data_IF_433623663559
#
_entry.id   IF_433623663559
#
_cell.length_a   1.000
_cell.length_b   1.000
_cell.length_c   1.000
_cell.angle_alpha   90.00
_cell.angle_beta   90.00
_cell.angle_gamma   90.00
#
_symmetry.space_group_name_H-M   'P 1'
#
loop_
_entity.id
_entity.type
_entity.pdbx_description
1 polymer ?
#
# COMPACT_ATOMS: atom_id res chain seq x y z
N UNK A 1 31.12 17.96 -14.18
CA UNK A 1 30.63 19.08 -13.69
C UNK A 1 29.91 18.87 -12.49
N UNK A 2 30.41 19.81 -11.16
CA UNK A 2 30.10 18.93 -10.28
C UNK A 2 28.45 19.45 -9.65
N UNK A 3 28.39 20.38 -10.27
CA UNK A 3 26.93 20.79 -10.07
C UNK A 3 25.81 21.16 -11.20
N UNK A 4 24.54 20.96 -10.67
CA UNK A 4 23.71 21.51 -11.26
C UNK A 4 23.40 22.87 -11.70
N UNK A 5 23.21 23.99 -12.22
CA UNK A 5 23.17 24.94 -13.28
C UNK A 5 22.25 25.50 -13.61
N UNK A 6 21.03 26.26 -12.98
CA UNK A 6 19.85 26.64 -13.71
C UNK A 6 19.82 28.18 -13.88
N UNK A 7 19.50 28.62 -15.08
CA UNK A 7 20.06 30.26 -15.42
C UNK A 7 18.55 30.63 -15.83
N UNK A 8 18.37 31.66 -15.27
CA UNK A 8 17.09 32.76 -15.51
C UNK A 8 15.90 32.03 -15.28
N UNK A 9 15.67 31.09 -14.57
CA UNK A 9 14.20 30.76 -14.51
C UNK A 9 12.98 31.94 -13.98
N UNK A 10 12.00 31.41 -14.89
CA UNK A 10 11.50 32.62 -14.38
C UNK A 10 9.21 32.30 -14.45
N UNK A 11 9.86 30.52 -14.71
CA UNK A 11 8.00 29.43 -14.37
C UNK A 11 7.80 30.20 -13.68
N UNK A 12 6.37 30.72 -13.60
CA UNK A 12 5.12 30.65 -12.54
C UNK A 12 5.46 31.79 -11.33
N UNK A 13 5.88 31.55 -10.69
CA UNK A 13 6.41 32.87 -9.95
C UNK A 13 7.63 33.49 -9.64
N UNK A 14 8.36 32.51 -10.32
CA UNK A 14 10.28 32.53 -10.25
C UNK A 14 10.59 34.02 -11.16
N UNK A 15 11.93 34.70 -10.40
CA UNK A 15 11.86 35.97 -10.38
C UNK A 15 13.22 35.85 -11.44
N UNK A 16 13.28 35.16 -12.34
CA UNK A 16 14.74 35.36 -13.19
C UNK A 16 15.70 35.18 -12.76
N UNK A 17 15.48 33.69 -11.70
CA UNK A 17 16.68 33.00 -10.88
C UNK A 17 17.43 32.21 -11.44
N UNK A 18 18.58 32.51 -10.87
CA UNK A 18 20.16 31.70 -10.78
C UNK A 18 20.42 30.98 -9.72
N UNK A 19 20.58 29.66 -10.10
CA UNK A 19 20.71 28.84 -9.19
C UNK A 19 21.72 27.79 -9.37
N UNK A 20 22.82 27.38 -7.91
CA UNK A 20 23.41 26.02 -8.74
C UNK A 20 23.13 25.09 -7.45
N UNK A 21 23.11 24.12 -7.42
CA UNK A 21 23.14 22.53 -6.82
C UNK A 21 24.04 22.04 -6.90
N UNK A 22 24.83 21.78 -5.75
CA UNK A 22 25.89 20.19 -5.70
C UNK A 22 25.61 19.04 -6.44
N UNK A 23 26.20 18.30 -7.26
CA UNK A 23 25.97 17.04 -7.27
C UNK A 23 26.31 16.30 -5.96
N UNK A 24 25.84 15.00 -6.03
CA UNK A 24 25.79 13.99 -5.25
C UNK A 24 26.01 14.20 -3.65
N UNK A 25 24.91 15.41 -3.46
CA UNK A 25 24.96 15.64 -2.15
C UNK A 25 23.35 15.63 -1.84
N UNK A 26 23.26 15.44 -0.28
CA UNK A 26 21.69 16.07 -0.04
C UNK A 26 21.27 17.27 -0.10
N UNK A 27 20.94 17.99 -0.77
CA UNK A 27 20.41 19.27 -0.89
C UNK A 27 18.68 19.16 -0.70
N UNK A 28 18.81 20.66 0.29
CA UNK A 28 17.11 20.81 0.85
C UNK A 28 16.73 22.26 0.24
N UNK A 29 15.92 22.04 -0.23
CA UNK A 29 15.14 23.23 -0.90
C UNK A 29 14.08 23.52 -0.02
N UNK A 30 14.21 24.92 0.51
CA UNK A 30 13.29 25.40 1.61
C UNK A 30 12.46 26.78 1.51
N UNK A 31 11.55 27.56 2.20
CA UNK A 31 11.04 28.74 2.07
C UNK A 31 9.56 28.58 2.30
N UNK A 32 8.75 29.64 2.66
CA UNK A 32 7.12 29.35 2.37
C UNK A 32 6.48 29.04 2.13
N UNK A 33 5.48 28.57 2.13
CA UNK A 33 4.49 27.98 1.18
C UNK A 33 4.09 28.42 -0.15
N UNK A 34 3.82 28.59 -1.33
CA UNK A 34 4.23 29.05 -2.51
C UNK A 34 5.02 30.36 -2.78
N UNK A 35 6.23 29.93 -1.74
CA UNK A 35 7.35 30.34 -2.50
C UNK A 35 8.31 30.50 -3.95
N UNK A 36 7.50 29.06 -4.36
CA UNK A 36 8.23 28.56 -5.57
C UNK A 36 9.49 27.22 -5.57
N UNK A 37 8.99 26.68 -4.42
CA UNK A 37 9.99 25.56 -4.22
C UNK A 37 9.54 24.39 -5.11
N UNK A 38 8.34 23.87 -5.37
CA UNK A 38 8.17 23.03 -6.46
C UNK A 38 8.12 23.70 -7.72
N UNK A 39 7.93 24.87 -8.05
CA UNK A 39 8.45 25.36 -9.83
C UNK A 39 9.93 24.74 -9.77
N UNK A 40 10.74 25.67 -8.71
CA UNK A 40 12.19 25.37 -8.98
C UNK A 40 12.65 23.74 -9.28
N UNK A 41 11.92 22.64 -8.31
CA UNK A 41 12.09 21.49 -8.44
C UNK A 41 11.34 20.66 -9.41
N UNK A 42 10.12 20.80 -9.56
CA UNK A 42 9.42 20.17 -10.39
C UNK A 42 9.03 20.59 -11.71
N UNK A 43 8.86 21.71 -11.68
CA UNK A 43 8.09 22.44 -13.25
C UNK A 43 9.21 23.03 -14.13
N UNK A 44 10.47 23.28 -13.43
CA UNK A 44 11.72 22.96 -14.03
C UNK A 44 12.41 22.37 -14.16
N UNK A 45 12.98 21.70 -12.65
CA UNK A 45 14.56 20.59 -12.92
C UNK A 45 13.96 18.89 -13.15
N UNK A 46 12.81 18.73 -12.95
CA UNK A 46 12.22 17.43 -13.53
C UNK A 46 11.43 17.09 -14.57
N UNK A 47 10.79 18.71 -14.71
CA UNK A 47 10.31 18.29 -16.57
C UNK A 47 11.48 18.42 -17.33
N UNK A 48 12.56 19.05 -16.97
CA UNK A 48 13.20 19.36 -18.15
C UNK A 48 14.25 18.20 -18.66
N UNK A 49 14.71 17.94 -17.26
CA UNK A 49 15.02 16.35 -17.38
C UNK A 49 14.43 14.98 -17.98
N UNK A 50 13.17 14.80 -17.64
CA UNK A 50 12.41 14.21 -18.31
C UNK A 50 12.56 14.41 -19.74
N UNK A 51 11.97 15.58 -20.11
CA UNK A 51 12.26 16.34 -21.57
C UNK A 51 13.43 15.68 -22.03
N UNK A 52 14.48 16.29 -21.82
CA UNK A 52 15.54 15.88 -22.30
C UNK A 52 16.02 14.06 -22.94
N UNK A 53 15.69 13.00 -22.00
CA UNK A 53 15.37 11.90 -21.81
C UNK A 53 14.52 11.49 -22.82
N UNK A 54 13.31 12.22 -22.38
CA UNK A 54 12.47 11.37 -23.81
C UNK A 54 13.09 11.76 -25.72
N UNK A 55 13.42 12.69 -25.38
CA UNK A 55 13.78 13.57 -26.73
C UNK A 55 15.15 12.12 -27.31
N UNK A 56 15.66 11.63 -26.16
CA UNK A 56 16.57 10.83 -26.44
C UNK A 56 15.88 9.11 -26.76
N UNK A 57 14.78 9.26 -27.02
CA UNK A 57 14.57 7.83 -27.29
C UNK A 57 14.14 7.94 -28.45
N UNK A 58 13.67 6.45 -29.06
CA UNK A 58 12.57 6.57 -30.31
C UNK A 58 11.56 7.19 -30.36
N UNK A 59 10.89 7.45 -31.53
CA UNK A 59 9.77 8.06 -32.13
C UNK A 59 8.19 7.67 -32.10
N UNK A 60 8.66 5.76 -31.38
CA UNK A 60 7.91 5.36 -31.20
C UNK A 60 7.32 5.49 -29.82
N UNK A 61 8.23 5.18 -29.01
CA UNK A 61 8.43 5.72 -27.26
C UNK A 61 8.19 7.07 -26.63
N UNK A 62 7.79 7.97 -27.42
CA UNK A 62 7.73 9.42 -27.56
C UNK A 62 6.72 9.52 -28.00
N UNK A 63 6.22 8.56 -28.51
CA UNK A 63 4.35 9.00 -28.73
C UNK A 63 3.61 8.55 -27.91
N UNK A 64 4.36 7.20 -26.96
CA UNK A 64 3.60 6.47 -25.91
C UNK A 64 3.51 7.05 -24.89
N UNK A 65 4.57 8.06 -24.20
CA UNK A 65 5.08 8.42 -23.21
C UNK A 65 4.68 9.94 -23.22
N UNK A 66 4.26 10.05 -21.27
CA UNK A 66 3.69 12.10 -21.51
C UNK A 66 4.66 12.58 -21.92
N UNK A 67 3.74 13.66 -22.62
CA UNK A 67 4.36 15.10 -22.90
C UNK A 67 5.22 15.71 -21.75
N UNK A 68 6.08 16.44 -21.87
CA UNK A 68 6.48 17.84 -20.84
C UNK A 68 6.59 18.75 -21.47
N UNK A 69 6.46 19.69 -21.14
CA UNK A 69 6.30 21.27 -21.99
C UNK A 69 7.45 22.00 -21.36
N UNK A 70 8.46 22.70 -21.97
CA UNK A 70 9.42 23.43 -21.95
C UNK A 70 8.77 24.67 -21.13
N UNK A 71 10.16 24.65 -19.60
CA UNK A 71 9.64 25.57 -18.36
C UNK A 71 10.10 26.88 -18.87
N UNK A 72 9.97 28.03 -18.25
CA UNK A 72 10.53 29.56 -18.65
C UNK A 72 11.95 29.40 -17.99
N UNK A 73 12.87 29.08 -18.61
CA UNK A 73 14.41 29.56 -18.56
C UNK A 73 15.38 29.75 -19.06
N UNK A 74 16.41 30.14 -19.13
CA UNK A 74 17.78 30.18 -20.06
C UNK A 74 17.97 29.30 -20.67
N UNK A 75 18.49 28.08 -19.70
CA UNK A 75 19.32 26.96 -19.60
C UNK A 75 19.85 26.38 -18.30
N UNK A 76 19.88 25.10 -18.50
CA UNK A 76 20.39 23.88 -17.58
C UNK A 76 22.06 23.74 -18.30
N UNK A 77 22.93 23.60 -17.00
CA UNK A 77 23.32 22.50 -17.02
C UNK A 77 23.99 21.97 -16.03
N UNK A 78 24.46 20.88 -16.58
CA UNK A 78 24.92 19.63 -15.67
C UNK A 78 23.56 18.51 -15.22
N UNK A 79 22.77 18.72 -15.54
CA UNK A 79 21.23 18.09 -15.73
C UNK A 79 21.78 16.82 -15.75
N UNK A 80 20.74 15.78 -15.00
CA UNK A 80 20.90 14.24 -14.97
C UNK A 80 19.60 13.98 -15.09
N UNK A 81 19.58 12.37 -15.21
CA UNK A 81 18.10 11.65 -15.44
C UNK A 81 17.82 12.20 -13.73
N UNK A 82 16.21 12.65 -13.68
CA UNK A 82 15.51 12.62 -12.46
C UNK A 82 14.88 11.18 -12.14
N UNK A 83 14.25 11.08 -11.10
CA UNK A 83 13.16 10.49 -10.59
C UNK A 83 12.86 10.88 -9.04
N UNK A 84 11.26 11.29 -9.66
CA UNK A 84 10.24 12.03 -8.40
C UNK A 84 9.36 10.37 -7.45
N UNK A 85 10.07 11.39 -6.24
CA UNK A 85 9.99 9.87 -5.21
C UNK A 85 8.54 10.99 -4.68
N UNK A 86 7.29 11.13 -5.12
CA UNK A 86 6.25 11.63 -4.20
C UNK A 86 5.28 11.07 -3.13
N UNK A 87 4.54 11.67 -2.56
CA UNK A 87 3.21 10.51 -2.04
C UNK A 87 2.27 10.36 -2.48
N UNK A 88 2.13 10.38 -3.73
CA UNK A 88 1.11 9.99 -4.67
C UNK A 88 0.42 8.49 -4.69
N UNK A 89 -0.41 8.38 -4.29
CA UNK A 89 -1.09 6.50 -4.35
C UNK A 89 -0.96 6.01 -5.67
N UNK A 90 -0.46 4.82 -5.12
CA UNK A 90 -0.61 3.86 -6.10
C UNK A 90 -1.73 3.70 -7.35
N UNK A 91 -2.31 4.25 -8.45
CA UNK A 91 -3.02 3.93 -9.18
C UNK A 91 -3.03 2.41 -9.88
N UNK A 92 -3.83 1.71 -10.47
CA UNK A 92 -3.75 1.15 -11.57
C UNK A 92 -4.09 -0.56 -11.56
N UNK A 93 -3.25 -1.35 -11.30
CA UNK A 93 -3.43 -2.68 -11.33
C UNK A 93 -3.68 -3.13 -10.09
N UNK A 94 -4.99 -3.56 -9.91
CA UNK A 94 -5.52 -4.20 -8.22
C UNK A 94 -4.53 -5.56 -8.05
N UNK A 95 -4.22 -6.42 -8.80
CA UNK A 95 -2.89 -7.71 -9.11
C UNK A 95 -2.18 -7.03 -7.82
N UNK A 96 -1.63 -5.83 -8.61
CA UNK A 96 -0.28 -5.78 -7.91
C UNK A 96 0.16 -5.29 -6.38
N UNK A 97 0.60 -6.09 -5.73
CA UNK A 97 0.97 -6.11 -4.16
C UNK A 97 2.40 -5.41 -3.99
N UNK A 98 3.15 -5.15 -2.36
CA UNK A 98 3.53 -4.80 -2.22
C UNK A 98 5.29 -5.94 -2.43
N UNK A 99 4.85 -6.91 -2.61
CA UNK A 99 6.07 -8.07 -2.91
C UNK A 99 6.17 -8.34 -4.30
N UNK A 100 4.97 -7.70 -5.12
CA UNK A 100 5.90 -7.65 -6.69
C UNK A 100 6.06 -5.97 -6.83
N UNK A 101 5.59 -5.05 -6.32
CA UNK A 101 6.27 -3.52 -6.60
C UNK A 101 7.62 -3.45 -6.03
N UNK A 102 8.15 -4.32 -4.68
CA UNK A 102 9.16 -4.46 -4.08
C UNK A 102 10.46 -5.65 -5.03
N UNK A 103 9.92 -6.32 -5.89
CA UNK A 103 10.82 -7.04 -6.61
C UNK A 103 11.36 -8.94 -5.83
N UNK A 104 10.67 -8.43 -4.22
CA UNK A 104 10.80 -9.52 -3.44
C UNK A 104 10.06 -10.70 -3.75
N UNK A 105 8.97 -10.38 -4.05
CA UNK A 105 8.33 -11.77 -4.68
C UNK A 105 8.83 -12.20 -5.91
N UNK A 106 9.22 -11.79 -6.98
CA UNK A 106 10.20 -12.49 -8.25
C UNK A 106 11.05 -13.30 -7.52
N UNK A 107 11.75 -12.32 -6.69
CA UNK A 107 13.07 -13.89 -6.09
C UNK A 107 12.53 -15.03 -5.08
N UNK A 108 11.29 -14.86 -4.22
CA UNK A 108 10.50 -16.08 -4.02
C UNK A 108 10.70 -16.91 -4.46
N UNK A 109 9.55 -16.27 -6.02
CA UNK A 109 9.38 -17.21 -7.18
C UNK A 109 10.19 -18.30 -7.52
N UNK A 110 11.27 -17.65 -7.45
CA UNK A 110 12.66 -18.07 -8.17
C UNK A 110 13.24 -19.30 -7.15
N UNK A 111 13.37 -19.04 -5.76
CA UNK A 111 13.35 -19.52 -4.68
C UNK A 111 12.40 -21.00 -4.80
N UNK A 112 11.22 -20.68 -4.58
CA UNK A 112 9.81 -21.65 -4.60
C UNK A 112 10.64 -22.62 -6.09
N UNK A 113 10.86 -22.08 -7.20
CA UNK A 113 10.77 -22.80 -8.12
C UNK A 113 12.14 -23.67 -8.33
N UNK A 114 13.41 -23.27 -7.49
CA UNK A 114 14.12 -24.43 -7.12
C UNK A 114 14.80 -24.98 -6.62
N UNK A 115 13.85 -24.61 -5.51
CA UNK A 115 14.24 -25.85 -3.83
C UNK A 115 12.87 -26.21 -3.50
N UNK A 116 11.72 -26.29 -3.86
CA UNK A 116 10.42 -26.52 -3.76
C UNK A 116 9.84 -27.99 -4.28
N UNK A 117 9.34 -28.27 -3.26
CA UNK A 117 8.73 -29.42 -3.50
C UNK A 117 6.89 -29.75 -3.16
N UNK A 118 6.30 -30.83 -4.70
CA UNK A 118 6.98 -31.03 -6.15
C UNK A 118 7.30 -29.98 -6.59
N UNK A 119 8.82 -29.86 -7.40
CA UNK A 119 9.42 -29.20 -8.53
C UNK A 119 8.39 -28.32 -9.17
N UNK A 120 8.36 -27.14 -9.50
CA UNK A 120 7.56 -26.92 -10.42
C UNK A 120 8.36 -25.26 -11.10
N UNK A 121 7.74 -24.60 -12.55
CA UNK A 121 8.09 -23.90 -12.98
C UNK A 121 7.72 -22.08 -12.03
N UNK A 122 8.84 -21.02 -12.19
CA UNK A 122 8.79 -19.88 -11.62
C UNK A 122 7.52 -18.96 -12.07
N UNK A 123 6.65 -19.54 -13.29
CA UNK A 123 5.22 -18.81 -13.92
C UNK A 123 4.54 -19.22 -13.28
N UNK A 124 4.27 -21.07 -12.55
CA UNK A 124 3.66 -21.71 -11.57
C UNK A 124 3.13 -20.96 -10.23
N UNK A 125 4.35 -20.15 -9.32
CA UNK A 125 3.85 -19.02 -8.49
C UNK A 125 3.74 -17.55 -8.97
N UNK A 126 3.28 -17.81 -9.90
CA UNK A 126 2.83 -15.78 -10.95
C UNK A 126 1.33 -16.31 -10.22
N UNK A 127 0.97 -15.20 -10.13
CA UNK A 127 -0.77 -15.05 -9.96
C UNK A 127 -1.25 -13.84 -11.50
N UNK A 128 -0.18 -13.70 -11.98
CA UNK A 128 -0.77 -12.97 -13.45
C UNK A 128 -0.51 -13.69 -14.14
N UNK A 129 -0.04 -14.75 -14.28
CA UNK A 129 -0.61 -16.15 -15.34
C UNK A 129 -1.74 -16.69 -15.34
N UNK A 130 -2.08 -17.46 -16.09
CA UNK A 130 -3.65 -18.33 -16.01
C UNK A 130 -2.87 -19.50 -15.48
N UNK A 131 -1.63 -20.27 -15.12
CA UNK A 131 -1.35 -21.59 -14.52
C UNK A 131 -1.25 -21.06 -13.12
N UNK A 132 0.11 -20.17 -12.65
CA UNK A 132 -0.26 -19.90 -11.54
C UNK A 132 -1.26 -19.47 -10.63
N UNK A 133 -2.28 -17.91 -11.40
CA UNK A 133 -3.16 -17.66 -10.48
C UNK A 133 -4.31 -18.87 -10.14
N UNK A 134 -5.03 -18.54 -8.82
CA UNK A 134 -6.04 -19.12 -8.73
C UNK A 134 -7.57 -19.05 -9.24
N UNK A 135 -7.67 -19.76 -9.71
CA UNK A 135 -8.84 -19.92 -10.59
C UNK A 135 -10.16 -19.67 -10.47
N UNK A 136 -10.39 -19.05 -8.88
CA UNK A 136 -11.80 -18.65 -8.35
C UNK A 136 -11.36 -16.71 -8.19
N UNK A 137 -10.52 -16.55 -8.38
CA UNK A 137 -10.48 -14.83 -8.16
C UNK A 137 -9.30 -14.69 -9.05
N UNK A 138 -9.07 -15.46 -9.92
CA UNK A 138 -8.10 -14.86 -11.13
C UNK A 138 -6.94 -14.36 -10.72
N UNK A 139 -6.44 -14.52 -9.66
CA UNK A 139 -5.07 -13.85 -8.92
C UNK A 139 -5.11 -12.84 -7.82
N UNK A 140 -6.56 -12.68 -7.76
CA UNK A 140 -6.55 -11.08 -7.11
C UNK A 140 -6.60 -11.45 -5.53
N UNK A 141 -6.39 -12.50 -4.66
CA UNK A 141 -7.09 -12.78 -3.51
C UNK A 141 -7.71 -12.79 -2.42
N UNK A 142 -8.98 -12.08 -3.45
CA UNK A 142 -10.03 -11.74 -2.97
C UNK A 142 -11.39 -11.96 -3.97
N UNK A 143 -12.45 -12.26 -3.27
CA UNK A 143 -13.35 -12.80 -4.16
C UNK A 143 -14.87 -11.84 -3.76
N UNK A 144 -15.90 -11.60 -4.48
CA UNK A 144 -17.00 -11.46 -3.93
C UNK A 144 -17.34 -12.71 -3.24
N UNK A 145 -18.13 -12.31 -1.86
CA UNK A 145 -18.35 -13.38 -1.09
C UNK A 145 -19.71 -13.11 -0.40
N UNK A 146 -20.51 -13.60 0.27
CA UNK A 146 -21.72 -13.29 1.05
C UNK A 146 -21.37 -12.63 2.64
N UNK A 147 -21.83 -11.79 2.54
CA UNK A 147 -22.06 -11.29 3.87
C UNK A 147 -22.51 -11.98 4.81
N UNK A 148 -22.43 -13.05 5.70
CA UNK A 148 -22.78 -13.63 6.67
C UNK A 148 -23.99 -13.16 7.98
N UNK A 149 -22.89 -11.66 8.09
CA UNK A 149 -23.44 -11.05 9.57
C UNK A 149 -24.36 -10.39 8.98
N UNK A 150 -24.89 -9.89 7.56
CA UNK A 150 -25.87 -9.24 7.41
C UNK A 150 -26.76 -10.58 6.73
N UNK A 151 -26.58 -11.21 6.24
CA UNK A 151 -27.67 -12.56 6.18
C UNK A 151 -28.07 -13.45 7.20
N UNK A 152 -27.25 -13.54 8.46
CA UNK A 152 -28.02 -14.07 9.51
C UNK A 152 -27.75 -13.21 10.91
N UNK A 153 -28.40 -13.46 11.05
CA UNK A 153 -29.38 -12.98 12.52
C UNK A 153 -28.97 -14.28 13.94
N UNK A 154 -27.62 -14.48 14.61
CA UNK A 154 -27.39 -14.88 15.24
C UNK A 154 -28.07 -15.41 16.74
N UNK A 155 -28.96 -14.50 16.94
CA UNK A 155 -29.78 -14.45 18.28
C UNK A 155 -31.31 -15.16 17.77
N UNK A 156 -31.47 -15.40 16.47
CA UNK A 156 -32.97 -15.84 16.02
C UNK A 156 -32.65 -16.98 15.64
N UNK A 157 -33.54 -17.69 15.69
CA UNK A 157 -34.15 -18.99 15.75
C UNK A 157 -34.63 -19.08 13.73
N UNK A 158 -34.67 -20.00 12.82
CA UNK A 158 -35.32 -20.03 11.95
C UNK A 158 -36.63 -19.58 11.73
N UNK A 159 -37.49 -20.58 12.70
CA UNK A 159 -39.03 -19.94 13.04
C UNK A 159 -38.97 -18.09 13.62
N UNK A 160 -38.24 -17.60 14.23
CA UNK A 160 -37.75 -16.29 14.29
C UNK A 160 -37.11 -15.27 13.05
N UNK A 161 -36.97 -16.26 11.83
CA UNK A 161 -36.47 -14.84 10.81
C UNK A 161 -35.15 -14.80 10.92
N UNK A 162 -34.22 -15.65 11.32
CA UNK A 162 -33.10 -15.58 11.25
C UNK A 162 -31.78 -15.36 9.99
N UNK A 163 -33.40 -15.80 9.32
CA UNK A 163 -32.43 -15.17 7.73
C UNK A 163 -32.86 -14.28 7.35
N UNK A 164 -32.37 -13.19 7.28
CA UNK A 164 -32.08 -11.43 6.54
C UNK A 164 -32.73 -11.56 5.04
N UNK A 165 -33.01 -12.27 4.65
CA UNK A 165 -32.97 -12.34 3.32
C UNK A 165 -34.43 -12.65 2.85
N UNK A 166 -35.12 -11.84 1.71
CA UNK A 166 -36.59 -11.95 1.15
C UNK A 166 -36.69 -13.39 1.36
N UNK A 167 -35.89 -13.89 0.19
CA UNK A 167 -36.58 -15.33 -0.59
C UNK A 167 -36.44 -16.84 0.48
N UNK A 168 -35.72 -16.20 1.68
CA UNK A 168 -35.78 -17.16 3.28
C UNK A 168 -36.78 -16.54 4.13
N UNK A 169 -37.41 -15.74 3.82
CA UNK A 169 -38.34 -15.45 4.86
C UNK A 169 -39.47 -16.29 5.14
N UNK A 170 -39.55 -16.37 6.60
CA UNK A 170 -40.80 -17.27 7.10
C UNK A 170 -41.93 -17.82 6.55
N UNK A 171 -42.45 -18.73 6.11
CA UNK A 171 -43.47 -19.20 5.51
C UNK A 171 -43.05 -19.09 4.03
N UNK A 172 -41.76 -18.60 3.14
CA UNK A 172 -41.40 -18.27 2.18
C UNK A 172 -41.37 -20.11 1.14
N UNK A 173 -41.40 -20.28 0.11
CA UNK A 173 -41.17 -21.66 -0.56
C UNK A 173 -39.63 -22.24 0.12
N UNK A 174 -38.92 -21.42 0.02
CA UNK A 174 -37.32 -22.06 0.80
C UNK A 174 -37.02 -22.21 1.83
N UNK A 175 -38.03 -21.40 2.86
CA UNK A 175 -37.76 -21.39 4.55
C UNK A 175 -38.82 -22.89 4.47
N UNK A 176 -39.77 -23.11 3.45
CA UNK A 176 -40.28 -24.79 3.77
C UNK A 176 -39.81 -25.53 2.99
N UNK A 177 -38.41 -25.40 2.21
CA UNK A 177 -37.69 -26.26 2.00
C UNK A 177 -36.85 -26.45 2.77
N UNK A 178 -36.50 -25.52 3.93
CA UNK A 178 -35.08 -25.94 4.81
C UNK A 178 -36.13 -26.73 6.32
N UNK A 179 -37.62 -26.38 5.96
CA UNK A 179 -38.09 -27.26 7.12
C UNK A 179 -38.59 -28.67 6.72
N UNK A 180 -38.88 -28.64 5.75
CA UNK A 180 -39.05 -30.36 5.00
C UNK A 180 -37.73 -31.22 5.09
N UNK A 181 -36.88 -30.53 5.09
CA UNK A 181 -35.14 -31.15 5.30
C UNK A 181 -34.86 -31.90 6.21
N UNK A 182 -35.76 -31.34 7.79
CA UNK A 182 -35.78 -31.81 8.51
C UNK A 182 -33.99 -31.96 8.91
N UNK A 183 -33.23 -31.19 8.40
CA UNK A 183 -31.39 -30.88 9.24
C UNK A 183 -31.43 -30.39 10.17
N UNK A 184 -32.58 -29.34 10.74
CA UNK A 184 -31.66 -28.50 11.38
C UNK A 184 -33.42 -28.39 12.60
N UNK A 185 -33.42 -28.17 13.79
CA UNK A 185 -34.54 -27.71 14.68
C UNK A 185 -34.49 -26.21 14.64
N UNK A 186 -35.71 -26.03 13.74
CA UNK A 186 -36.15 -24.90 13.52
C UNK A 186 -36.42 -24.10 14.76
N UNK A 187 -36.10 -23.95 16.03
CA UNK A 187 -36.50 -23.48 17.40
C UNK A 187 -35.11 -23.15 17.82
N UNK A 188 -34.22 -23.54 17.39
CA UNK A 188 -32.90 -23.41 18.21
C UNK A 188 -32.50 -22.08 17.27
N UNK A 189 -31.89 -21.48 18.05
CA UNK A 189 -31.19 -20.53 17.98
C UNK A 189 -29.69 -20.45 16.84
N UNK A 190 -29.61 -19.53 15.85
CA UNK A 190 -28.12 -20.29 15.19
C UNK A 190 -26.70 -20.01 16.40
N UNK A 191 -26.82 -19.04 17.41
CA UNK A 191 -25.78 -19.23 17.77
C UNK A 191 -25.65 -20.45 19.01
N UNK A 192 -26.52 -21.10 19.15
CA UNK A 192 -26.10 -22.50 19.73
C UNK A 192 -26.13 -23.41 18.79
N UNK A 193 -26.09 -23.47 17.04
CA UNK A 193 -25.39 -24.21 15.81
C UNK A 193 -24.28 -24.76 16.29
N UNK A 194 -24.20 -26.18 15.91
CA UNK A 194 -23.26 -27.02 15.97
C UNK A 194 -22.10 -26.06 14.62
N UNK A 195 -20.88 -26.51 14.53
CA UNK A 195 -20.00 -25.61 13.69
C UNK A 195 -20.76 -27.10 11.95
N UNK A 196 -21.17 -27.97 12.61
CA UNK A 196 -21.77 -28.81 11.40
C UNK A 196 -23.13 -28.52 10.88
N UNK A 197 -23.47 -28.36 11.94
CA UNK A 197 -25.23 -27.51 11.18
C UNK A 197 -25.18 -26.14 10.70
N UNK A 198 -24.29 -25.35 11.35
CA UNK A 198 -24.10 -23.84 10.49
C UNK A 198 -23.31 -24.29 9.09
N UNK A 199 -21.84 -25.30 8.82
CA UNK A 199 -21.85 -25.63 7.79
C UNK A 199 -23.00 -26.15 6.49
N UNK A 200 -23.30 -27.18 7.16
CA UNK A 200 -24.78 -27.38 6.34
C UNK A 200 -25.52 -26.50 5.85
N UNK A 201 -26.36 -25.44 6.71
CA UNK A 201 -26.77 -24.37 6.41
C UNK A 201 -26.47 -23.75 5.29
N UNK A 202 -24.93 -22.97 5.49
CA UNK A 202 -24.37 -22.31 4.52
C UNK A 202 -23.69 -23.06 3.20
N UNK A 203 -23.45 -24.00 3.39
CA UNK A 203 -22.41 -24.20 2.14
C UNK A 203 -22.77 -25.81 1.40
N UNK A 204 -24.04 -26.61 1.89
CA UNK A 204 -24.39 -28.04 1.51
C UNK A 204 -24.49 -28.16 0.08
N UNK A 205 -24.03 -28.97 -0.77
CA UNK A 205 -24.58 -29.64 -2.13
C UNK A 205 -26.09 -29.33 -1.87
N UNK A 206 -26.45 -29.49 -3.44
CA UNK A 206 -27.86 -29.63 -3.97
C UNK A 206 -28.16 -31.00 -3.34
N UNK A 207 -29.26 -31.10 -2.51
CA UNK A 207 -29.25 -32.64 -1.95
C UNK A 207 -31.29 -32.65 -2.39
N UNK A 208 -31.41 -33.67 -3.15
CA UNK A 208 -32.92 -34.21 -3.01
C UNK A 208 -33.73 -34.30 -1.83
N UNK A 209 -34.51 -34.14 -1.42
CA UNK A 209 -35.23 -34.26 -0.19
C UNK A 209 -37.09 -35.14 -0.67
N UNK A 210 -37.07 -36.24 -0.21
CA UNK A 210 -38.51 -36.39 -0.55
C UNK A 210 -39.05 -36.02 0.70
N UNK A 211 -40.31 -35.47 0.05
CA UNK A 211 -41.71 -35.38 1.35
C UNK A 211 -42.06 -36.39 1.86
N UNK A 212 -41.66 -37.14 2.90
CA UNK A 212 -42.56 -38.09 3.69
C UNK A 212 -43.59 -37.57 4.42
N UNK A 213 -44.90 -37.63 3.02
CA UNK A 213 -46.01 -36.99 4.50
C UNK A 213 -46.93 -36.66 3.12
N UNK A 214 -47.15 -35.59 2.00
CA UNK A 214 -47.74 -34.90 1.64
C UNK A 214 -48.44 -35.68 0.16
N UNK A 215 -49.68 -35.50 0.38
CA UNK A 215 -50.74 -35.81 -0.88
C UNK A 215 -50.14 -36.24 -2.19
N UNK A 216 -49.19 -35.19 -2.53
CA UNK A 216 -48.23 -35.61 -3.69
C UNK A 216 -46.80 -35.85 -3.15
N UNK A 217 -45.96 -36.80 -3.91
CA UNK A 217 -44.35 -36.84 -3.54
C UNK A 217 -44.50 -35.58 -4.45
N UNK A 218 -43.84 -34.60 -3.85
CA UNK A 218 -43.06 -33.79 -4.55
C UNK A 218 -41.27 -34.14 -4.05
N UNK A 219 -40.39 -34.21 -5.01
CA UNK A 219 -39.28 -33.93 -4.21
C UNK A 219 -38.67 -32.38 -4.70
N UNK A 220 -38.07 -32.32 -3.29
CA UNK A 220 -37.34 -30.80 -2.99
C UNK A 220 -36.12 -30.83 -3.50
N UNK A 221 -35.00 -29.47 -3.68
CA UNK A 221 -33.80 -29.76 -3.61
C UNK A 221 -33.49 -28.56 -2.79
N UNK A 222 -33.03 -28.94 -1.28
CA UNK A 222 -32.18 -28.19 -0.54
C UNK A 222 -30.61 -28.19 -0.97
N UNK A 223 -30.36 -26.66 -0.92
CA UNK A 223 -28.84 -26.09 -1.24
C UNK A 223 -28.52 -25.06 -0.43
N UNK A 224 -26.91 -25.31 0.39
CA UNK A 224 -27.22 -24.35 1.34
C UNK A 224 -27.44 -22.79 0.89
N UNK A 225 -27.26 -21.76 1.56
CA UNK A 225 -27.84 -20.54 1.85
C UNK A 225 -26.78 -19.46 0.81
N UNK A 226 -25.44 -20.08 0.86
CA UNK A 226 -24.24 -19.27 0.15
C UNK A 226 -24.09 -20.02 -1.29
N UNK A 227 -24.22 -21.17 -1.45
CA UNK A 227 -24.26 -21.77 -2.85
C UNK A 227 -25.26 -21.50 -3.66
N UNK A 228 -26.50 -21.10 -3.21
CA UNK A 228 -27.42 -21.02 -4.17
C UNK A 228 -27.79 -19.04 -4.52
N UNK A 229 -27.25 -18.38 -3.47
CA UNK A 229 -26.46 -16.87 -3.44
C UNK A 229 -25.96 -16.40 -4.84
N UNK A 230 -24.99 -17.43 -4.39
CA UNK A 230 -23.65 -17.19 -5.51
C UNK A 230 -24.52 -17.78 -7.24
N UNK A 231 -25.43 -19.03 -7.07
CA UNK A 231 -25.79 -19.09 -8.33
C UNK A 231 -26.87 -18.28 -8.76
N UNK A 232 -28.02 -17.77 -7.95
CA UNK A 232 -28.47 -16.25 -8.38
C UNK A 232 -28.10 -15.99 -8.87
N UNK A 233 -26.74 -15.63 -8.42
CA UNK A 233 -25.92 -13.83 -8.89
C UNK A 233 -25.28 -14.08 -10.49
N UNK A 234 -24.78 -15.52 -10.75
CA UNK A 234 -24.66 -16.09 -12.27
C UNK A 234 -25.77 -16.10 -12.76
N UNK A 235 -26.83 -16.14 -12.48
CA UNK A 235 -28.12 -16.09 -13.53
C UNK A 235 -28.79 -14.92 -13.70
N UNK A 236 -28.36 -14.31 -14.89
CA UNK A 236 -28.60 -13.27 -15.11
C UNK A 236 -30.10 -12.66 -15.62
N UNK A 237 -31.08 -13.72 -14.74
CA UNK A 237 -32.66 -13.22 -14.71
C UNK A 237 -33.36 -12.31 -13.84
N UNK A 238 -33.27 -10.75 -14.20
CA UNK A 238 -33.99 -9.88 -13.66
C UNK A 238 -33.03 -8.94 -12.72
N UNK A 239 -32.88 -8.04 -13.23
CA UNK A 239 -32.19 -6.77 -12.83
C UNK A 239 -32.56 -6.64 -11.36
N UNK A 240 -33.87 -6.47 -11.55
CA UNK A 240 -34.07 -5.92 -9.93
C UNK A 240 -33.24 -6.97 -8.65
N UNK A 241 -33.56 -8.50 -8.92
CA UNK A 241 -33.23 -9.68 -8.09
C UNK A 241 -31.58 -9.08 -7.87
N UNK A 242 -31.01 -9.47 -8.70
CA UNK A 242 -29.67 -9.30 -8.36
C UNK A 242 -29.35 -7.66 -7.80
N UNK A 243 -29.67 -6.47 -8.04
CA UNK A 243 -29.49 -5.54 -6.94
C UNK A 243 -30.01 -5.81 -5.55
N UNK A 244 -31.24 -6.40 -5.42
CA UNK A 244 -31.52 -6.66 -3.72
C UNK A 244 -30.48 -8.08 -3.40
N UNK A 245 -29.93 -8.88 -4.29
CA UNK A 245 -28.89 -9.41 -3.42
C UNK A 245 -27.37 -8.98 -3.84
N UNK A 246 -27.14 -7.82 -4.48
CA UNK A 246 -26.00 -7.15 -4.46
C UNK A 246 -25.66 -7.02 -3.00
N UNK A 247 -26.68 -6.53 -2.26
CA UNK A 247 -26.29 -5.72 -0.47
C UNK A 247 -25.80 -7.46 0.09
N UNK A 248 -25.88 -8.32 0.10
CA UNK A 248 -25.27 -9.48 0.42
C UNK A 248 -23.94 -9.81 0.28
N UNK A 249 -23.10 -9.05 -0.55
CA UNK A 249 -22.29 -9.30 -1.40
C UNK A 249 -21.26 -8.20 -0.58
N UNK A 250 -20.29 -8.44 -0.31
CA UNK A 250 -19.07 -8.36 -0.02
C UNK A 250 -17.84 -8.53 -0.47
N UNK A 251 -16.57 -7.90 -1.08
CA UNK A 251 -15.33 -8.22 -1.37
C UNK A 251 -14.71 -8.88 0.02
N UNK A 252 -14.77 -10.15 -0.09
CA UNK A 252 -13.85 -11.16 0.90
C UNK A 252 -12.45 -11.65 0.52
N UNK A 253 -11.87 -12.01 1.58
CA UNK A 253 -10.56 -12.91 1.14
C UNK A 253 -11.22 -14.12 0.26
N UNK A 254 -10.57 -14.78 -0.69
CA UNK A 254 -11.05 -15.48 -1.86
C UNK A 254 -10.97 -17.04 -0.78
N UNK A 255 -11.91 -17.43 -1.06
CA UNK A 255 -12.08 -18.70 -0.05
C UNK A 255 -11.68 -19.79 -0.58
N UNK A 256 -11.01 -20.50 -1.83
CA UNK A 256 -9.86 -21.20 -1.85
C UNK A 256 -8.69 -20.73 -2.10
N UNK A 257 -8.39 -19.53 -2.05
CA UNK A 257 -6.64 -19.14 -1.96
C UNK A 257 -6.21 -19.07 -0.88
N UNK A 258 -7.25 -18.67 0.23
CA UNK A 258 -7.32 -17.81 1.41
C UNK A 258 -6.64 -16.60 0.80
N UNK A 259 -6.54 -15.70 0.28
CA UNK A 259 -5.81 -14.93 0.02
C UNK A 259 -4.44 -15.09 -0.71
N UNK A 260 -3.69 -16.12 -0.75
CA UNK A 260 -2.24 -16.03 -1.09
C UNK A 260 -2.36 -16.29 -3.00
N UNK A 261 -3.27 -15.89 -3.66
CA UNK A 261 -3.42 -15.74 -4.97
C UNK A 261 -3.14 -16.53 -6.18
N UNK A 262 -2.52 -17.57 -5.48
CA UNK A 262 -2.37 -18.79 -6.33
C UNK A 262 -3.32 -19.95 -6.13
N UNK A 263 -2.87 -20.51 -7.93
CA UNK A 263 -3.58 -22.02 -7.99
C UNK A 263 -3.20 -23.15 -6.52
N UNK A 264 -4.13 -24.11 -6.47
CA UNK A 264 -3.96 -24.96 -5.74
C UNK A 264 -2.59 -25.80 -5.70
N UNK A 265 -2.04 -26.40 -6.81
CA UNK A 265 -0.71 -26.87 -7.39
C UNK A 265 0.24 -25.94 -6.75
N UNK A 266 0.53 -24.51 -6.52
CA UNK A 266 1.93 -23.93 -6.33
C UNK A 266 1.70 -23.64 -4.95
N UNK A 267 0.17 -23.14 -4.54
CA UNK A 267 -0.36 -23.32 -3.21
C UNK A 267 0.38 -24.15 -2.30
N UNK A 268 0.35 -25.62 -2.64
CA UNK A 268 0.79 -26.84 -1.48
C UNK A 268 2.24 -27.08 -2.19
N UNK A 269 3.06 -26.27 -2.69
CA UNK A 269 4.56 -26.49 -2.78
C UNK A 269 5.36 -26.19 -1.49
N UNK A 270 6.10 -26.71 -1.15
CA UNK A 270 7.04 -26.56 -0.08
C UNK A 270 8.24 -26.83 0.00
N UNK A 271 8.69 -25.30 0.50
CA UNK A 271 10.49 -25.53 0.65
C UNK A 271 10.76 -25.96 2.21
N UNK A 272 11.95 -26.78 1.97
CA UNK A 272 12.24 -28.32 2.85
C UNK A 272 11.26 -29.14 3.92
N UNK A 273 9.83 -29.24 2.95
CA UNK A 273 9.04 -29.59 3.48
C UNK A 273 7.98 -29.15 4.64
N UNK A 274 8.23 -27.99 5.02
CA UNK A 274 7.79 -27.15 5.80
C UNK A 274 7.12 -25.98 5.21
N UNK A 275 7.68 -25.04 4.98
CA UNK A 275 6.90 -23.60 4.35
C UNK A 275 6.80 -24.05 2.80
N UNK A 276 5.23 -23.32 3.24
CA UNK A 276 4.37 -22.38 2.02
C UNK A 276 4.81 -21.10 1.27
N UNK A 277 4.34 -21.12 -0.24
CA UNK A 277 4.25 -19.59 -0.52
C UNK A 277 3.62 -18.60 0.57
N UNK A 278 2.30 -19.30 1.41
CA UNK A 278 1.55 -18.52 2.16
C UNK A 278 2.41 -18.23 3.45
N UNK A 279 3.37 -18.79 3.73
CA UNK A 279 3.88 -18.04 5.21
C UNK A 279 4.68 -17.04 4.84
N UNK A 280 5.59 -16.77 3.66
CA UNK A 280 6.03 -15.64 3.62
C UNK A 280 5.26 -14.20 2.93
N UNK A 281 4.19 -14.61 2.27
CA UNK A 281 3.51 -13.52 2.00
C UNK A 281 2.39 -12.84 2.58
N UNK A 282 1.94 -13.60 3.88
CA UNK A 282 0.96 -13.10 4.42
C UNK A 282 1.45 -13.02 5.96
N UNK A 283 3.07 -13.03 5.89
CA UNK A 283 3.79 -12.77 7.46
C UNK A 283 4.14 -11.04 7.21
N UNK A 284 4.79 -10.96 8.38
CA UNK A 284 5.66 -9.32 8.22
C UNK A 284 6.92 -9.54 7.47
N UNK A 285 7.04 -8.25 6.93
CA UNK A 285 8.51 -8.40 6.24
C UNK A 285 9.52 -8.65 7.15
N UNK A 286 9.16 -7.92 8.25
CA UNK A 286 10.34 -8.12 9.38
C UNK A 286 10.72 -9.78 9.69
N UNK A 287 9.65 -10.79 9.62
CA UNK A 287 9.67 -11.79 9.87
C UNK A 287 10.32 -12.81 8.90
N UNK A 288 10.97 -12.16 7.86
CA UNK A 288 10.79 -13.32 6.38
C UNK A 288 12.47 -13.52 6.70
N UNK A 289 13.15 -12.85 7.16
CA UNK A 289 14.73 -13.31 7.05
C UNK A 289 14.78 -14.59 8.67
N UNK A 290 13.77 -14.51 9.44
CA UNK A 290 13.69 -15.79 10.38
C UNK A 290 13.61 -16.58 9.71
N UNK A 291 12.55 -16.57 8.34
CA UNK A 291 11.83 -17.99 8.11
C UNK A 291 13.13 -18.40 6.80
N UNK A 292 14.11 -17.43 6.13
CA UNK A 292 15.04 -17.80 5.37
C UNK A 292 16.09 -18.69 6.04
N UNK A 293 16.29 -17.71 7.36
CA UNK A 293 17.32 -18.38 8.08
C UNK A 293 16.79 -20.48 8.68
N UNK A 294 15.79 -20.58 8.79
CA UNK A 294 14.96 -22.16 9.09
C UNK A 294 14.99 -22.76 7.74
N UNK A 295 15.50 -22.38 6.78
CA UNK A 295 15.14 -23.31 5.63
C UNK A 295 16.70 -23.53 5.58
N UNK A 296 17.60 -22.94 5.83
CA UNK A 296 19.16 -23.31 5.78
C UNK A 296 19.81 -22.49 4.17
N UNK A 297 21.42 -22.54 4.11
CA UNK A 297 21.73 -21.83 2.77
C UNK A 297 22.90 -22.69 2.44
N UNK A 298 22.82 -24.44 2.72
CA UNK A 298 23.36 -25.00 2.28
C UNK A 298 23.39 -25.76 0.78
N UNK A 299 22.42 -25.23 -0.26
CA UNK A 299 21.93 -25.21 -1.39
C UNK A 299 22.92 -23.83 -2.27
N UNK A 300 23.55 -23.62 -3.53
CA UNK A 300 24.07 -23.01 -4.25
C UNK A 300 23.02 -21.47 -4.15
N UNK A 301 21.65 -21.99 -4.48
CA UNK A 301 20.44 -21.54 -4.97
C UNK A 301 20.14 -20.50 -3.91
N UNK A 302 20.05 -21.36 -2.59
CA UNK A 302 19.74 -20.54 -0.91
C UNK A 302 21.15 -19.00 -1.18
N UNK A 303 22.74 -20.04 -1.28
CA UNK A 303 23.34 -19.19 -0.89
C UNK A 303 23.21 -17.32 -2.15
N UNK A 304 22.69 -17.91 -3.16
CA UNK A 304 22.37 -16.49 -3.88
C UNK A 304 21.19 -16.14 -3.78
N UNK A 305 20.23 -16.40 -3.54
CA UNK A 305 19.07 -15.88 -3.51
C UNK A 305 18.52 -15.04 -1.91
N UNK A 306 19.10 -15.77 -0.80
CA UNK A 306 18.76 -15.05 0.22
C UNK A 306 19.31 -13.54 1.02
N UNK A 307 20.50 -13.67 0.45
CA UNK A 307 21.06 -12.36 0.70
C UNK A 307 20.53 -11.13 -0.25
N UNK A 308 20.26 -11.11 -1.38
CA UNK A 308 18.99 -10.72 -2.28
C UNK A 308 17.85 -10.07 -1.49
N UNK A 309 16.97 -11.06 -1.25
CA UNK A 309 15.44 -11.20 -0.53
C UNK A 309 16.26 -10.20 0.64
N UNK A 310 16.74 -10.74 1.43
CA UNK A 310 17.23 -10.04 3.15
C UNK A 310 17.69 -8.79 2.91
N UNK A 311 18.24 -8.23 1.44
CA UNK A 311 18.64 -6.89 1.47
C UNK A 311 17.49 -6.07 0.85
N UNK A 312 16.36 -6.91 0.20
CA UNK A 312 15.46 -6.25 -0.13
C UNK A 312 14.61 -5.75 0.91
N UNK A 313 14.19 -6.78 2.01
CA UNK A 313 13.65 -6.86 3.17
C UNK A 313 14.08 -5.46 4.37
N UNK A 314 15.73 -5.28 3.93
CA UNK A 314 16.01 -4.86 4.96
C UNK A 314 15.80 -3.35 4.49
N UNK A 315 15.99 -3.22 3.29
CA UNK A 315 15.76 -1.69 3.04
C UNK A 315 14.06 -1.19 3.24
N UNK A 316 13.18 -2.12 3.45
CA UNK A 316 12.12 -1.94 3.91
C UNK A 316 11.26 -1.82 5.10
N UNK A 317 12.56 -2.57 6.02
CA UNK A 317 12.53 -2.58 7.56
C UNK A 317 13.03 -1.42 7.74
N UNK A 318 14.01 -0.60 7.22
CA UNK A 318 14.89 0.42 7.59
C UNK A 318 14.40 1.80 7.72
N UNK A 319 13.37 1.60 6.36
CA UNK A 319 12.31 3.01 6.40
C UNK A 319 10.95 2.43 7.27
N UNK A 320 10.47 1.81 8.02
CA UNK A 320 9.98 1.71 8.79
C UNK A 320 8.54 1.35 8.66
N UNK A 321 8.92 0.22 7.19
CA UNK A 321 7.76 -0.39 6.85
C UNK A 321 7.61 -2.24 7.15
N UNK A 322 8.33 -2.78 7.62
CA UNK A 322 8.31 -4.05 8.34
C UNK A 322 7.29 -4.71 8.76
N UNK A 323 6.12 -3.83 9.50
CA UNK A 323 5.14 -4.46 9.57
C UNK A 323 4.13 -4.63 8.27
N UNK A 324 4.57 -4.41 7.10
CA UNK A 324 3.67 -4.93 5.89
C UNK A 324 3.59 -6.53 5.49
N UNK A 325 2.88 -7.28 5.14
CA UNK A 325 3.15 -7.99 4.30
C UNK A 325 3.32 -8.22 3.08
N UNK A 326 4.25 -8.91 2.49
CA UNK A 326 4.05 -9.10 0.84
C UNK A 326 2.82 -8.73 -0.30
N UNK A 327 1.62 -10.05 0.50
CA UNK A 327 0.12 -9.65 -0.16
C UNK A 327 0.04 -8.69 -0.38
N UNK A 328 -0.41 -7.51 0.78
CA UNK A 328 -0.81 -5.80 0.54
C UNK A 328 -0.90 -5.90 -0.70
N UNK A 329 -2.46 -5.60 -1.58
CA UNK A 329 -2.19 -4.25 -2.34
C UNK A 329 -1.46 -3.15 -1.87
N UNK A 330 -0.80 -2.72 -3.44
CA UNK A 330 -0.26 -1.58 -3.27
C UNK A 330 -1.37 -0.37 -3.46
N UNK A 331 -2.59 -0.61 -3.72
CA UNK A 331 -3.72 0.42 -4.35
C UNK A 331 -4.52 0.24 -2.42
N UNK A 332 -4.09 -0.71 -1.08
CA UNK A 332 -4.78 -0.30 0.03
C UNK A 332 -3.43 0.73 0.83
N UNK A 333 -2.37 0.65 0.70
CA UNK A 333 -1.07 1.36 1.72
C UNK A 333 -1.68 2.51 1.08
N UNK A 334 -0.80 3.56 2.38
CA UNK A 334 -1.40 5.09 2.61
C UNK A 334 -0.11 6.24 2.14
N UNK A 335 -0.43 7.37 1.84
CA UNK A 335 0.20 8.04 1.04
C UNK A 335 2.14 8.32 1.32
N UNK A 336 1.89 7.81 2.15
CA UNK A 336 3.46 7.93 3.04
C UNK A 336 4.24 6.49 3.06
N UNK A 337 3.31 5.39 3.31
CA UNK A 337 3.61 3.79 2.87
C UNK A 337 4.26 3.98 1.48
N UNK A 338 3.51 4.18 0.76
CA UNK A 338 3.32 4.34 -1.11
C UNK A 338 4.88 5.12 -1.27
N UNK A 339 5.10 6.68 -0.68
CA UNK A 339 6.54 6.85 -0.75
C UNK A 339 7.88 6.36 -0.13
N UNK A 340 7.39 5.79 1.19
CA UNK A 340 8.58 4.72 1.42
C UNK A 340 9.02 3.25 0.46
N UNK A 341 7.90 2.78 -0.27
CA UNK A 341 8.28 2.11 -0.89
C UNK A 341 8.77 2.38 -1.92
N UNK A 342 8.38 3.07 -2.52
CA UNK A 342 9.59 3.81 -4.08
C UNK A 342 10.64 3.99 -2.97
N UNK A 343 11.06 4.74 -2.51
CA UNK A 343 12.43 5.02 -1.85
C UNK A 343 13.36 3.61 -1.44
N UNK A 344 12.30 2.83 -0.89
CA UNK A 344 13.62 1.33 -0.47
C UNK A 344 13.43 0.93 -1.91
N UNK A 345 12.81 0.78 -2.99
CA UNK A 345 13.14 0.33 -3.60
C UNK A 345 14.42 0.84 -4.80
N UNK A 346 14.62 2.36 -4.58
CA UNK A 346 15.85 3.46 -4.73
C UNK A 346 17.23 2.34 -4.14
N UNK A 347 16.88 1.94 -2.80
CA UNK A 347 18.18 2.01 -2.26
C UNK A 347 18.25 0.91 -2.34
N UNK A 348 17.60 -0.04 -3.09
CA UNK A 348 18.36 -1.69 -3.76
C UNK A 348 18.77 -1.29 -5.27
N UNK A 349 18.54 -0.56 -5.78
CA UNK A 349 19.04 0.00 -7.09
C UNK A 349 20.61 0.15 -6.88
N UNK A 350 21.05 -0.61 -8.19
CA UNK A 350 22.30 -0.12 -8.62
C UNK A 350 22.79 1.28 -9.41
N UNK A 351 21.97 2.06 -9.70
CA UNK A 351 21.86 3.24 -10.61
C UNK A 351 22.94 4.38 -9.65
N UNK A 352 23.25 4.99 -10.78
CA UNK A 352 24.71 5.79 -10.22
C UNK A 352 23.94 7.15 -11.01
N UNK A 353 24.23 8.30 -10.50
CA UNK A 353 24.30 9.43 -11.17
C UNK A 353 22.86 9.73 -11.54
N UNK A 354 22.34 9.74 -10.80
CA UNK A 354 20.88 9.98 -10.51
C UNK A 354 19.98 11.05 -9.78
N UNK A 355 19.51 11.95 -10.00
CA UNK A 355 18.65 12.94 -9.08
C UNK A 355 17.62 12.71 -8.60
N UNK A 356 17.74 12.02 -7.33
CA UNK A 356 16.04 11.75 -6.82
C UNK A 356 15.75 13.23 -6.42
N UNK A 357 14.10 13.17 -6.40
CA UNK A 357 13.45 14.42 -6.13
C UNK A 357 12.37 14.10 -5.07
N UNK A 358 12.33 14.44 -4.02
CA UNK A 358 11.27 13.98 -2.78
C UNK A 358 10.74 15.16 -2.16
N UNK A 359 8.89 15.19 -2.44
CA UNK A 359 8.19 16.25 -1.55
C UNK A 359 7.95 15.82 -0.35
N UNK A 360 8.07 16.89 0.42
CA UNK A 360 7.93 16.98 1.96
C UNK A 360 7.89 15.24 2.29
N UNK A 361 9.44 14.54 2.40
CA UNK A 361 9.11 13.33 2.65
C UNK A 361 8.90 12.67 3.94
N UNK A 362 8.94 13.67 5.07
CA UNK A 362 9.03 14.07 6.67
C UNK A 362 7.28 13.73 6.87
N UNK A 363 6.49 14.65 5.91
CA UNK A 363 5.11 14.39 6.45
C UNK A 363 4.33 13.33 6.79
N UNK A 364 3.90 13.75 8.19
CA UNK A 364 3.02 12.18 8.84
C UNK A 364 3.97 11.55 9.60
N UNK A 365 5.23 11.76 9.38
CA UNK A 365 6.38 11.08 10.20
C UNK A 365 6.84 11.16 11.69
N UNK A 366 6.89 10.23 12.52
CA UNK A 366 7.31 10.67 13.42
C UNK A 366 8.68 10.71 13.74
N UNK A 367 9.52 11.44 14.64
CA UNK A 367 10.79 12.30 15.16
C UNK A 367 11.86 10.94 14.37
N UNK A 368 11.63 9.58 15.02
CA UNK A 368 12.29 8.65 15.25
C UNK A 368 12.69 7.68 13.49
N UNK A 369 11.38 8.35 13.03
CA UNK A 369 10.98 7.48 11.39
C UNK A 369 11.95 8.51 10.41
N UNK A 370 12.00 10.06 11.11
CA UNK A 370 12.53 11.33 10.11
C UNK A 370 14.16 10.58 9.99
N UNK A 371 14.65 10.03 11.28
CA UNK A 371 15.99 10.13 11.41
C UNK A 371 16.48 8.99 10.38
N UNK A 372 15.86 7.92 9.94
CA UNK A 372 16.30 6.65 9.65
C UNK A 372 15.76 6.98 7.92
N UNK A 373 14.72 7.87 7.43
CA UNK A 373 14.61 8.68 6.81
C UNK A 373 15.82 9.17 5.66
N UNK A 374 16.73 9.99 7.21
CA UNK A 374 17.88 10.74 6.28
C UNK A 374 19.06 9.77 6.14
N UNK A 375 19.20 8.95 6.85
CA UNK A 375 20.43 7.74 7.13
C UNK A 375 20.21 7.43 5.66
N UNK A 376 18.79 6.56 5.01
CA UNK A 376 18.54 6.26 3.95
C UNK A 376 18.92 7.02 2.53
N UNK A 377 18.87 8.32 2.82
CA UNK A 377 18.74 9.96 1.57
C UNK A 377 20.07 9.89 1.71
N UNK A 378 21.00 9.66 2.57
CA UNK A 378 22.46 9.60 2.50
C UNK A 378 23.59 8.37 2.25
N UNK A 379 22.71 7.11 2.33
CA UNK A 379 23.19 6.00 1.48
C UNK A 379 22.77 6.07 -0.04
N UNK A 380 22.12 6.80 -0.28
CA UNK A 380 21.84 6.89 -1.90
C UNK A 380 22.63 8.16 -2.48
N UNK A 381 23.04 9.46 -1.64
CA UNK A 381 24.19 10.47 -2.34
C UNK A 381 25.36 9.22 -1.68
N UNK A 382 25.68 8.76 -1.02
CA UNK A 382 26.90 8.14 -0.72
C UNK A 382 27.33 7.24 -1.66
N UNK A 383 25.70 6.84 -2.73
CA UNK A 383 26.26 5.68 -3.87
C UNK A 383 26.53 6.28 -5.11
N UNK A 384 27.14 7.82 -5.03
CA UNK A 384 27.13 8.83 -6.76
C UNK A 384 25.91 9.57 -7.08
N UNK A 385 24.65 9.11 -6.42
CA UNK A 385 23.70 10.18 -6.59
C UNK A 385 23.25 11.46 -6.06
N UNK A 386 22.73 12.49 -6.58
CA UNK A 386 21.86 13.60 -5.91
C UNK A 386 20.40 13.66 -5.33
N UNK A 387 20.10 14.34 -4.26
CA UNK A 387 19.30 14.33 -3.60
C UNK A 387 19.01 15.40 -3.17
N UNK A 388 17.67 15.80 -3.87
CA UNK A 388 16.60 16.74 -3.68
C UNK A 388 15.61 16.58 -2.97
N UNK A 389 15.51 17.15 -1.35
CA UNK A 389 14.42 17.11 -0.54
C UNK A 389 14.09 18.77 -0.72
N UNK A 390 12.09 18.63 -0.95
CA UNK A 390 11.70 19.88 -1.00
C UNK A 390 11.19 19.78 0.96
N UNK A 391 11.64 20.81 1.56
CA UNK A 391 11.25 20.15 3.59
C UNK A 391 11.39 21.31 3.91
N UNK A 392 10.71 21.25 5.29
CA UNK A 392 10.91 22.03 6.13
C UNK A 392 10.98 21.93 7.70
N UNK A 393 11.25 20.30 7.74
CA UNK A 393 11.61 19.58 8.94
C UNK A 393 13.16 20.35 9.28
N UNK A 394 13.71 20.53 10.90
CA UNK A 394 14.47 20.87 10.83
C UNK A 394 15.87 20.03 10.92
N UNK A 395 15.43 18.76 11.13
CA UNK A 395 16.20 17.82 11.35
C UNK A 395 16.97 17.48 9.67
N UNK A 396 16.09 17.48 8.40
CA UNK A 396 16.15 16.94 7.64
C UNK A 396 17.15 18.66 7.12
N UNK A 397 16.75 19.61 7.33
CA UNK A 397 17.57 21.12 6.98
C UNK A 397 18.72 20.71 7.48
N UNK A 398 18.82 20.84 8.77
CA UNK A 398 20.49 20.91 9.43
C UNK A 398 21.44 19.42 9.05
N UNK A 399 20.34 18.27 8.84
CA UNK A 399 21.18 17.00 8.13
C UNK A 399 21.78 17.16 6.82
N UNK A 400 21.04 18.29 6.22
CA UNK A 400 21.59 18.64 4.54
C UNK A 400 22.58 19.16 4.51
N UNK A 401 23.55 18.61 3.53
CA UNK A 401 25.16 19.46 2.58
C UNK A 401 24.60 20.44 1.84
N UNK A 402 23.47 21.29 1.95
CA UNK A 402 23.63 21.92 1.04
C UNK A 402 22.20 22.55 1.12
N UNK A 403 21.47 23.95 1.58
CA UNK A 403 20.48 23.97 1.51
C UNK A 403 19.96 25.49 0.35
N UNK A 404 19.02 25.50 -0.22
CA UNK A 404 18.44 26.71 -1.01
C UNK A 404 17.18 27.11 -0.49
N UNK A 405 17.29 28.72 0.10
CA UNK A 405 16.18 29.12 0.45
C UNK A 405 15.43 29.68 -0.43
N UNK A 406 14.07 29.55 -0.53
CA UNK A 406 13.35 30.17 -1.68
C UNK A 406 12.28 31.04 -0.86
N UNK A 407 12.10 32.38 -1.03
CA UNK A 407 11.75 33.60 -0.74
C UNK A 407 10.92 34.59 -1.14
N UNK A 408 11.50 35.92 -0.55
CA UNK A 408 11.10 35.94 1.29
C UNK A 408 9.35 35.29 1.11
N UNK A 409 8.46 35.88 0.85
CA UNK A 409 7.18 35.22 0.83
C UNK A 409 6.58 34.80 0.09
N UNK A 410 5.04 34.15 -0.49
CA UNK A 410 4.44 33.52 -1.37
C UNK A 410 3.59 34.43 -2.32
N UNK A 411 3.55 33.84 -3.59
CA UNK A 411 2.85 34.25 -4.73
C UNK A 411 4.04 34.94 -5.49
N UNK A 412 3.29 36.56 -5.64
CA UNK A 412 3.87 37.11 -6.09
C UNK A 412 4.80 38.02 -5.53
N UNK A 413 5.10 38.04 -4.24
CA UNK A 413 6.58 38.50 -3.09
C UNK A 413 7.19 37.01 -3.16
N UNK A 414 6.66 36.49 -3.60
CA UNK A 414 7.87 35.29 -3.43
C UNK A 414 8.98 34.87 -4.63
N UNK A 415 9.49 33.90 -5.10
CA UNK A 415 10.71 33.10 -6.25
C UNK A 415 11.64 33.77 -6.53
N UNK A 416 12.10 34.28 -5.36
CA UNK A 416 14.17 34.88 -5.23
C UNK A 416 14.65 33.86 -4.59
N UNK A 417 15.49 33.52 -4.75
CA UNK A 417 16.91 32.27 -4.24
C UNK A 417 17.14 33.24 -3.11
N UNK A 418 16.68 33.40 -1.76
CA UNK A 418 16.85 34.33 -0.54
C UNK A 418 18.70 33.77 -0.12
N UNK A 419 19.31 33.21 -0.16
CA UNK A 419 20.28 32.23 0.74
C UNK A 419 20.36 30.89 -0.18
N UNK A 420 21.45 30.51 -0.27
CA UNK A 420 21.80 29.23 -0.75
C UNK A 420 23.50 28.84 0.36
N UNK A 421 23.70 27.40 0.46
CA UNK A 421 24.92 27.29 1.04
C UNK A 421 24.79 26.20 1.71
N UNK A 422 25.52 25.83 2.81
CA UNK A 422 25.26 25.13 4.02
C UNK A 422 24.48 25.90 5.39
N UNK A 423 24.03 24.44 6.12
CA UNK A 423 22.81 25.05 6.81
C UNK A 423 23.37 25.99 7.30
N UNK A 424 24.34 26.20 7.91
CA UNK A 424 25.05 27.31 8.94
C UNK A 424 24.85 28.65 8.40
N UNK A 425 25.73 28.80 7.19
CA UNK A 425 25.39 29.79 6.00
C UNK A 425 24.20 30.63 6.09
N UNK A 426 23.24 29.53 6.02
CA UNK A 426 21.57 30.30 5.37
C UNK A 426 21.48 30.31 6.36
N UNK A 427 21.44 29.88 7.41
CA UNK A 427 20.66 30.71 8.94
C UNK A 427 21.01 31.54 9.82
N UNK A 428 22.19 31.74 9.37
CA UNK A 428 22.90 33.18 9.67
C UNK A 428 22.68 34.38 8.80
N UNK A 429 22.26 34.21 7.57
CA UNK A 429 21.60 34.98 6.16
C UNK A 429 20.85 35.89 7.40
N UNK A 430 20.33 36.52 7.74
CA UNK A 430 19.22 38.34 8.37
C UNK A 430 18.10 37.64 6.90
N UNK A 431 18.07 37.89 6.03
CA UNK A 431 17.44 37.60 5.46
C UNK A 431 16.44 36.30 4.48
N UNK A 432 17.06 35.55 5.21
CA UNK A 432 16.51 34.00 5.46
C UNK A 432 15.19 33.51 6.01
N UNK A 433 14.57 33.02 5.13
CA UNK A 433 12.96 32.52 6.04
C UNK A 433 13.40 31.83 7.37
N UNK A 434 14.72 31.06 7.54
CA UNK A 434 15.24 30.22 8.30
C UNK A 434 16.02 31.30 9.68
N UNK A 435 16.12 32.25 9.17
CA UNK A 435 17.21 33.06 10.15
C UNK A 435 16.31 33.31 11.72
N UNK A 436 15.22 34.11 11.71
CA UNK A 436 14.06 33.62 12.66
C UNK A 436 13.72 32.81 13.07
N UNK A 437 13.47 31.53 12.62
CA UNK A 437 12.74 30.48 13.26
C UNK A 437 14.57 29.82 14.05
N UNK A 438 15.62 29.99 13.40
CA UNK A 438 16.69 29.16 14.16
C UNK A 438 17.37 30.06 15.12
N UNK A 439 17.20 31.55 15.12
CA UNK A 439 18.20 32.42 16.08
C UNK A 439 17.15 32.84 16.70
N UNK A 440 15.77 33.14 16.33
CA UNK A 440 14.77 33.68 17.06
C UNK A 440 13.86 32.86 17.24
N UNK A 441 13.57 31.79 18.10
CA UNK A 441 12.59 30.75 17.96
C UNK A 441 11.55 31.55 18.84
N UNK A 442 9.93 31.37 18.53
CA UNK A 442 9.14 32.16 19.32
C UNK A 442 8.94 31.82 20.69
N UNK A 443 9.18 32.67 21.63
CA UNK A 443 9.43 32.36 23.12
C UNK A 443 8.10 31.69 23.19
N UNK A 444 8.05 30.09 24.27
CA UNK A 444 7.20 29.41 24.20
C UNK A 444 6.00 30.04 24.76
N UNK A 445 5.23 30.76 25.04
CA UNK A 445 4.13 31.22 25.58
C UNK A 445 3.66 29.60 26.68
N UNK A 446 4.17 29.18 27.22
CA UNK A 446 3.90 28.22 28.60
C UNK A 446 2.21 28.68 29.11
N UNK A 447 1.26 27.98 27.87
CA UNK A 447 0.03 28.45 28.54
C UNK A 447 -0.29 27.44 29.51
N UNK A 448 -0.35 27.81 30.64
CA UNK A 448 -0.67 27.15 31.89
C UNK A 448 -2.00 25.88 31.46
N UNK A 449 -1.42 24.72 31.70
CA UNK A 449 -2.35 24.12 30.98
C UNK A 449 -4.08 23.78 31.59
N UNK A 450 -4.75 23.77 30.90
CA UNK A 450 -6.25 24.01 31.69
C UNK A 450 -6.70 22.77 32.46
N UNK A 451 -6.84 22.69 33.99
CA UNK A 451 -7.13 21.60 34.70
C UNK A 451 -9.12 20.65 34.31
N UNK A 452 -8.86 20.10 33.22
CA UNK A 452 -10.00 19.74 32.94
C UNK A 452 -11.32 19.26 34.47
N UNK A 453 -12.39 19.51 33.55
CA UNK A 453 -13.56 19.56 34.67
C UNK A 453 -14.25 17.98 34.96
N UNK A 454 -14.63 17.54 33.73
CA UNK A 454 -14.92 16.01 33.13
C UNK A 454 -13.86 15.38 32.15
N UNK A 455 -14.18 14.42 32.42
CA UNK A 455 -13.86 13.50 31.29
C UNK A 455 -14.95 12.74 30.77
N UNK A 456 -14.67 12.44 29.48
CA UNK A 456 -15.44 11.27 28.97
C UNK A 456 -14.71 10.41 28.42
N UNK A 457 -14.91 9.07 29.14
CA UNK A 457 -14.31 7.76 29.23
C UNK A 457 -15.07 6.81 27.93
N UNK A 458 -14.29 6.59 27.01
CA UNK A 458 -14.03 5.43 26.15
C UNK A 458 -13.56 4.17 26.15
N UNK A 459 -14.51 3.59 26.59
CA UNK A 459 -14.04 2.06 26.75
C UNK A 459 -14.24 1.10 25.64
N UNK A 460 -13.45 -0.36 25.96
CA UNK A 460 -13.26 -1.10 25.04
C UNK A 460 -12.79 -0.56 23.58
N UNK A 461 -12.32 -0.13 23.12
CA UNK A 461 -11.91 0.31 21.97
C UNK A 461 -11.33 -0.86 20.70
N UNK A 462 -12.34 -1.39 19.83
CA UNK A 462 -11.66 -2.11 18.88
C UNK A 462 -11.90 -1.77 17.33
N UNK A 463 -11.34 -0.92 16.48
CA UNK A 463 -10.92 -0.36 15.53
C UNK A 463 -9.65 -0.35 14.65
N UNK A 464 -9.47 -0.53 13.96
CA UNK A 464 -8.33 -1.17 13.37
C UNK A 464 -7.00 -2.27 14.18
N UNK A 465 -6.21 -2.03 14.39
CA UNK A 465 -5.27 -2.09 15.29
C UNK A 465 -5.25 -1.87 16.78
N UNK A 466 -6.19 -0.94 17.16
CA UNK A 466 -6.53 -0.99 18.50
C UNK A 466 -7.42 -1.40 19.04
N UNK A 467 -7.22 -2.87 20.39
CA UNK A 467 -7.77 -3.89 20.98
C UNK A 467 -7.76 -3.73 22.22
N UNK A 468 -8.98 -3.08 22.66
CA UNK A 468 -9.56 -3.38 24.27
C UNK A 468 -8.84 -2.23 24.89
N UNK A 469 -8.32 -0.95 23.89
CA UNK A 469 -7.81 -0.21 24.54
C UNK A 469 -9.32 0.83 25.26
N UNK A 470 -8.68 1.94 26.62
CA UNK A 470 -9.73 2.54 27.24
C UNK A 470 -9.26 3.97 26.68
N UNK A 471 -9.60 5.09 26.63
CA UNK A 471 -9.52 6.30 26.67
C UNK A 471 -9.78 7.34 27.32
N UNK A 472 -9.70 8.33 28.07
CA UNK A 472 -10.63 9.44 29.11
C UNK A 472 -9.91 10.60 28.19
N UNK A 473 -11.06 11.17 27.51
CA UNK A 473 -11.01 12.27 26.89
C UNK A 473 -11.05 13.95 28.03
N UNK A 474 -10.06 14.55 27.76
CA UNK A 474 -11.04 16.50 29.01
C UNK A 474 -11.96 16.56 27.92
N UNK A 475 -12.71 17.13 29.08
CA UNK A 475 -13.83 18.20 28.26
C UNK A 475 -13.23 19.23 28.32
#
# INVERSE_FOLDING_TARGET
MSEIKIFGARENNLKNITVAIPKHKLTAVSGVSGSGKSTLVYDILFSESQRQYLESLSSYARRILPRYESADFDRIEGLTPCISINQGMFTGNPKSTVGTYTEVYTNLRLLFSRLGNPGLSAKDFSFNTAAGACPNCGGLGVAMTVNIEKLLRSDRSLNEGAIQHKTWKVGSRYWNIIQASEFFDMDKKLEDFSAEEMDRLLYSDATVIDSKGAKIAQSFTYEGLIKRLIKRKKDKRGLSAADYDSQFFINGICPVCKGVRLSERAKNVKLCGKFTMKDFVNCELSEIPGLLRQIGDESSEAKLLFPIIERQIQSLCDLGIGYLSLNRSITTVSGGEAQKLKLAKQLVSSLTDITYILDEPTSGLHERDVRKLVDSLRLITGRGNTVIVIEHDPYVLACSQYVVDIGPGAGAHGGRVIASGTFNEVISNENSSLYGVYNHPPAGTVRKPRIPRNFEPFEDIHINNIRGESVQIPE
#
